data_IF_078265627735
#
_entry.id   IF_078265627735
#
_cell.length_a   1.000
_cell.length_b   1.000
_cell.length_c   1.000
_cell.angle_alpha   90.00
_cell.angle_beta   90.00
_cell.angle_gamma   90.00
#
_symmetry.space_group_name_H-M   'P 1'
#
loop_
_entity.id
_entity.type
_entity.pdbx_description
1 polymer ?
#
# COMPACT_ATOMS: atom_id res chain seq x y z
N UNK A 1 16.39 17.79 7.25
CA UNK A 1 16.11 16.49 7.57
C UNK A 1 15.50 16.09 6.91
N UNK A 2 15.38 14.85 6.16
CA UNK A 2 14.56 14.26 5.44
C UNK A 2 13.71 13.07 5.84
N UNK A 3 12.77 13.66 6.62
CA UNK A 3 11.48 12.67 7.69
C UNK A 3 10.45 12.13 6.70
N UNK A 4 10.54 12.65 5.25
CA UNK A 4 9.37 12.24 4.51
C UNK A 4 10.16 11.45 3.88
N UNK A 5 11.80 11.28 3.40
CA UNK A 5 12.23 10.10 2.82
C UNK A 5 12.20 8.95 3.62
N UNK A 6 12.59 9.39 5.27
CA UNK A 6 12.28 8.10 6.11
C UNK A 6 11.29 6.99 6.56
N UNK A 7 9.76 8.09 5.59
CA UNK A 7 8.64 7.81 5.73
C UNK A 7 8.58 6.65 4.59
N UNK A 8 9.01 6.94 3.41
CA UNK A 8 8.92 6.03 2.32
C UNK A 8 10.14 4.47 2.92
N UNK A 9 10.95 4.67 3.26
CA UNK A 9 12.08 3.71 3.49
C UNK A 9 11.53 2.90 4.52
N UNK A 10 11.02 3.57 5.92
CA UNK A 10 9.97 2.62 6.70
C UNK A 10 9.24 1.61 6.25
N UNK A 11 8.09 2.40 5.36
CA UNK A 11 7.06 1.65 4.52
C UNK A 11 7.39 0.40 3.73
N UNK A 12 7.98 0.84 3.38
CA UNK A 12 9.08 -0.31 2.03
C UNK A 12 9.85 -1.19 2.60
N UNK A 13 10.31 -0.67 3.58
CA UNK A 13 10.82 -2.13 4.47
C UNK A 13 10.29 -3.06 4.91
N UNK A 14 9.28 -2.47 5.47
CA UNK A 14 8.61 -3.22 6.16
C UNK A 14 7.55 -4.12 5.51
N UNK A 15 6.87 -3.77 4.41
CA UNK A 15 6.02 -4.22 3.18
C UNK A 15 7.00 -5.74 3.15
N UNK A 16 8.22 -4.96 2.32
CA UNK A 16 9.18 -5.85 1.62
C UNK A 16 9.53 -7.17 2.64
N UNK A 17 9.58 -6.52 4.19
CA UNK A 17 9.43 -7.84 5.38
C UNK A 17 8.55 -8.60 5.35
N UNK A 18 7.20 -8.16 5.14
CA UNK A 18 5.85 -8.82 5.37
C UNK A 18 5.19 -9.31 4.94
N UNK A 19 5.59 -9.20 3.83
CA UNK A 19 4.86 -9.23 2.56
C UNK A 19 5.21 -10.37 1.13
N UNK A 20 4.38 -10.71 0.55
CA UNK A 20 5.32 -11.77 -0.86
C UNK A 20 4.59 -10.68 -2.33
N UNK A 21 3.36 -10.17 -2.12
CA UNK A 21 3.21 -9.75 -3.21
C UNK A 21 1.54 -8.56 -2.81
N UNK A 22 2.73 -7.11 -3.36
CA UNK A 22 2.45 -5.67 -2.82
C UNK A 22 1.95 -5.09 -3.81
N UNK A 23 0.53 -4.11 -3.48
CA UNK A 23 0.20 -3.20 -4.80
C UNK A 23 0.28 -1.92 -4.00
N UNK A 24 0.91 -0.80 -4.43
CA UNK A 24 1.19 0.32 -3.93
C UNK A 24 -0.12 1.31 -4.57
N UNK A 25 -0.61 1.77 -3.59
CA UNK A 25 -1.95 2.72 -4.48
C UNK A 25 -1.69 3.87 -4.13
N UNK A 26 -2.01 4.84 -5.20
CA UNK A 26 -1.33 6.21 -4.69
C UNK A 26 -0.32 6.69 -4.81
N UNK A 27 0.93 5.85 -6.02
CA UNK A 27 1.89 6.19 -5.73
C UNK A 27 2.51 7.52 -5.80
N UNK A 28 1.90 8.28 -6.64
CA UNK A 28 1.97 9.78 -7.04
C UNK A 28 3.32 10.16 -7.47
N UNK A 29 5.01 10.86 -6.87
CA UNK A 29 5.51 11.40 -7.12
C UNK A 29 6.77 10.93 -6.54
N UNK A 30 6.63 10.20 -5.51
CA UNK A 30 7.44 9.65 -4.84
C UNK A 30 7.65 7.47 -5.32
N UNK A 31 8.20 7.54 -6.17
CA UNK A 31 8.57 5.87 -5.94
C UNK A 31 9.51 5.19 -4.93
N UNK A 32 9.84 5.91 -3.54
CA UNK A 32 11.30 5.19 -3.36
C UNK A 32 10.57 3.91 -2.34
N UNK A 33 9.21 3.81 -2.01
CA UNK A 33 8.83 2.90 -0.85
C UNK A 33 8.58 1.62 -2.49
N UNK A 34 7.79 2.18 -3.47
CA UNK A 34 8.02 1.00 -4.26
C UNK A 34 9.05 -0.19 -4.97
N UNK A 35 10.13 1.43 -5.13
CA UNK A 35 11.42 0.93 -5.22
C UNK A 35 12.04 -0.30 -4.45
N UNK A 36 12.03 -0.03 -2.99
CA UNK A 36 12.28 -0.81 -2.16
C UNK A 36 11.71 -2.48 -2.13
N UNK A 37 10.03 -2.67 -2.36
CA UNK A 37 8.97 -3.66 -2.52
C UNK A 37 9.79 -4.05 -4.08
N UNK A 38 9.94 -3.72 -5.24
CA UNK A 38 10.27 -3.98 -6.42
C UNK A 38 11.52 -4.93 -6.41
N UNK A 39 12.70 -3.90 -5.60
CA UNK A 39 13.79 -4.34 -5.33
C UNK A 39 13.76 -5.99 -4.93
N UNK A 40 13.01 -6.29 -3.79
CA UNK A 40 13.00 -7.17 -2.70
C UNK A 40 12.19 -8.45 -4.08
N UNK A 41 11.63 -8.12 -5.11
CA UNK A 41 11.22 -9.18 -5.89
C UNK A 41 9.37 -9.11 -5.90
N UNK A 42 9.06 -8.28 -4.83
CA UNK A 42 7.89 -8.53 -3.98
C UNK A 42 6.38 -7.30 -4.58
N UNK A 43 6.45 -6.58 -5.87
CA UNK A 43 6.09 -5.74 -6.19
C UNK A 43 5.02 -6.00 -7.29
N UNK A 44 3.55 -6.41 -6.88
CA UNK A 44 2.98 -6.96 -7.91
C UNK A 44 3.21 -5.77 -8.87
N UNK A 45 2.60 -4.15 -8.70
CA UNK A 45 2.01 -2.98 -9.26
C UNK A 45 1.89 -2.12 -8.38
N UNK A 46 1.90 -0.66 -8.81
CA UNK A 46 1.45 0.20 -8.23
C UNK A 46 0.84 1.09 -9.00
N UNK A 47 -0.06 1.97 -8.77
CA UNK A 47 -1.59 3.00 -9.24
C UNK A 47 -1.28 4.00 -9.13
N UNK A 48 -2.30 4.39 -9.28
CA UNK A 48 -2.79 5.97 -9.47
C UNK A 48 -3.54 6.48 -10.41
N UNK A 49 -4.63 7.12 -9.82
CA UNK A 49 -5.90 7.94 -10.67
C UNK A 49 -5.58 8.48 -12.14
N UNK A 50 -4.38 9.24 -12.13
CA UNK A 50 -3.25 9.84 -13.38
C UNK A 50 -2.08 9.06 -13.70
N UNK A 51 -1.76 9.07 -14.75
CA UNK A 51 -0.65 8.85 -15.74
C UNK A 51 0.14 9.14 -14.44
N UNK A 52 1.19 8.77 -14.29
CA UNK A 52 2.87 9.41 -13.16
C UNK A 52 3.87 8.85 -13.93
N UNK A 53 4.85 9.89 -13.40
CA UNK A 53 6.37 9.58 -14.04
C UNK A 53 6.93 8.59 -13.32
N UNK A 54 6.60 7.34 -13.35
CA UNK A 54 7.23 6.29 -12.80
C UNK A 54 7.99 5.46 -13.16
N UNK A 55 9.29 5.03 -12.57
CA UNK A 55 10.17 4.55 -13.48
C UNK A 55 9.95 3.29 -14.30
N UNK A 56 10.76 2.83 -15.16
CA UNK A 56 10.22 2.32 -16.20
C UNK A 56 10.00 0.60 -15.33
N UNK A 57 10.74 0.10 -15.03
CA UNK A 57 10.95 -0.60 -13.91
C UNK A 57 10.15 -1.34 -13.37
N UNK A 58 9.25 -0.55 -12.64
CA UNK A 58 8.01 -0.35 -11.80
C UNK A 58 6.88 -0.59 -12.83
N UNK A 59 6.45 -1.36 -12.52
CA UNK A 59 5.05 -2.08 -13.21
C UNK A 59 3.91 -1.01 -12.48
N UNK A 60 3.05 -0.27 -13.65
CA UNK A 60 2.28 0.83 -12.92
C UNK A 60 1.02 0.67 -13.97
N UNK A 61 -0.38 1.11 -13.70
CA UNK A 61 -1.66 1.02 -14.33
C UNK A 61 -2.01 1.95 -13.48
N UNK A 62 -2.90 2.80 -14.37
CA UNK A 62 -3.79 3.97 -13.94
C UNK A 62 -4.88 3.38 -13.54
N UNK A 63 -5.33 3.44 -12.11
CA UNK A 63 -6.69 3.01 -11.57
C UNK A 63 -7.39 3.83 -10.42
N UNK A 64 -8.61 3.58 -10.55
CA UNK A 64 -9.18 4.29 -9.10
C UNK A 64 -10.15 3.18 -7.93
N UNK A 65 -9.29 3.74 -7.27
CA UNK A 65 -10.12 2.72 -5.88
C UNK A 65 -11.79 2.74 -5.77
N UNK A 66 -12.19 3.83 -6.00
CA UNK A 66 -13.45 3.86 -6.01
C UNK A 66 -14.53 3.66 -7.08
N UNK A 67 -13.57 2.76 -8.48
CA UNK A 67 -13.89 1.82 -9.51
C UNK A 67 -12.70 1.06 -10.16
N UNK A 68 -12.61 0.21 -8.89
CA UNK A 68 -11.09 -0.70 -9.12
C UNK A 68 -11.64 -1.63 -10.60
N UNK A 69 -9.93 -1.96 -11.12
CA UNK A 69 -10.00 -3.09 -11.76
C UNK A 69 -9.41 -3.82 -10.92
N UNK A 70 -10.47 -5.22 -10.41
CA UNK A 70 -10.04 -5.96 -9.62
C UNK A 70 -9.26 -7.06 -9.81
N UNK A 71 -8.65 -7.08 -10.90
CA UNK A 71 -8.03 -8.11 -11.41
C UNK A 71 -6.77 -7.76 -11.14
N UNK A 72 -6.57 -6.45 -11.35
CA UNK A 72 -5.09 -5.70 -10.98
C UNK A 72 -4.24 -6.29 -9.36
N UNK A 73 -5.40 -6.90 -8.23
CA UNK A 73 -5.22 -6.85 -6.97
C UNK A 73 -5.10 -8.22 -6.85
N UNK A 74 -5.79 -9.27 -7.43
CA UNK A 74 -6.15 -10.54 -6.78
C UNK A 74 -5.23 -11.32 -6.33
N UNK A 75 -4.13 -11.07 -7.00
CA UNK A 75 -2.85 -11.92 -6.33
C UNK A 75 -2.09 -10.95 -4.78
N UNK A 76 -2.57 -10.43 -4.79
CA UNK A 76 -2.13 -9.09 -3.61
C UNK A 76 -1.93 -10.01 -2.05
N UNK A 77 -0.78 -9.86 -1.48
CA UNK A 77 -1.33 -10.31 0.00
C UNK A 77 -1.61 -8.69 0.57
N UNK A 78 -1.49 -7.88 0.35
CA UNK A 78 -1.40 -6.63 0.90
C UNK A 78 -1.05 -5.55 0.00
N UNK A 79 -2.70 -4.66 0.21
CA UNK A 79 -2.12 -3.27 -0.46
C UNK A 79 -2.12 -2.06 0.32
N UNK A 80 -1.05 -1.01 0.13
CA UNK A 80 -1.15 -0.55 1.45
C UNK A 80 -0.53 1.15 -0.01
N UNK A 81 -1.05 2.27 0.99
CA UNK A 81 -1.34 3.18 1.04
C UNK A 81 -0.49 4.34 1.83
N UNK A 82 0.69 5.30 0.90
CA UNK A 82 1.29 6.31 1.90
C UNK A 82 0.37 8.04 1.76
N UNK A 83 0.13 8.07 3.13
CA UNK A 83 -0.51 9.51 2.69
C UNK A 83 -1.92 9.71 2.04
N UNK A 84 -2.82 7.95 1.89
CA UNK A 84 -3.65 8.79 0.71
C UNK A 84 -4.58 9.84 1.61
N UNK A 85 -5.88 10.27 0.45
CA UNK A 85 -6.89 11.09 1.62
C UNK A 85 -7.58 10.21 2.04
N UNK A 86 -8.56 10.45 3.56
CA UNK A 86 -9.30 9.81 3.70
C UNK A 86 -10.26 9.60 3.47
N UNK A 87 -10.70 10.07 2.64
CA UNK A 87 -12.24 9.91 1.71
C UNK A 87 -12.00 8.52 0.69
N UNK A 88 -10.34 7.58 0.67
CA UNK A 88 -9.99 6.85 0.05
C UNK A 88 -10.22 5.16 1.03
N UNK A 89 -10.25 5.63 2.17
CA UNK A 89 -10.12 4.46 3.20
C UNK A 89 -10.82 3.65 2.74
N UNK A 90 -12.62 4.10 2.60
CA UNK A 90 -13.54 3.13 2.45
C UNK A 90 -13.80 2.39 1.56
N UNK A 91 -13.37 3.02 0.15
CA UNK A 91 -13.33 2.04 -1.29
C UNK A 91 -11.72 1.04 -1.04
N UNK A 92 -10.89 1.57 -0.33
CA UNK A 92 -9.57 0.61 -0.49
C UNK A 92 -9.77 -0.74 0.56
N UNK A 93 -10.80 -0.38 1.73
CA UNK A 93 -11.23 -1.43 2.36
C UNK A 93 -12.07 -2.43 1.87
N UNK A 94 -12.83 -2.02 0.89
CA UNK A 94 -14.07 -2.78 0.13
C UNK A 94 -12.98 -3.46 -0.25
N UNK A 95 -12.26 -2.89 -1.53
CA UNK A 95 -11.02 -3.78 -2.32
C UNK A 95 -10.32 -4.43 -1.65
N UNK A 96 -9.91 -4.70 -0.48
CA UNK A 96 -9.34 -5.55 0.44
C UNK A 96 -9.62 -6.50 0.92
N UNK A 97 -10.80 -6.17 1.37
CA UNK A 97 -12.06 -7.08 1.56
C UNK A 97 -12.57 -8.00 0.01
N UNK A 98 -12.75 -7.68 -0.90
CA UNK A 98 -12.90 -8.34 -2.14
C UNK A 98 -12.13 -9.59 -2.69
N UNK A 99 -10.75 -8.88 -2.42
CA UNK A 99 -9.35 -9.69 -3.02
C UNK A 99 -8.58 -10.38 -1.27
N UNK A 100 -9.57 -10.07 -0.50
CA UNK A 100 -9.05 -11.15 1.08
C UNK A 100 -7.56 -10.51 1.11
N UNK A 101 -6.89 -9.59 1.25
CA UNK A 101 -5.86 -8.91 1.93
C UNK A 101 -5.69 -8.44 2.42
N UNK A 102 -4.02 -8.10 3.32
CA UNK A 102 -4.60 -6.97 3.96
C UNK A 102 -4.54 -5.57 3.55
N UNK A 103 -5.05 -4.48 4.33
CA UNK A 103 -4.85 -2.90 4.11
C UNK A 103 -4.13 -2.11 4.93
N UNK A 104 -2.94 -1.58 4.27
CA UNK A 104 -1.74 -0.73 5.25
C UNK A 104 -1.49 0.36 4.82
N UNK A 105 -1.81 1.30 6.04
CA UNK A 105 -2.02 2.81 5.27
C UNK A 105 -1.02 3.72 6.19
N UNK A 106 -0.67 4.69 5.93
CA UNK A 106 0.55 5.41 6.34
C UNK A 106 -0.26 6.86 6.42
N UNK A 107 -0.53 7.49 7.40
CA UNK A 107 -1.31 8.54 7.51
C UNK A 107 -0.59 9.74 7.11
N UNK A 108 -0.78 11.32 6.89
CA UNK A 108 -0.03 12.20 6.85
C UNK A 108 -0.01 12.79 8.46
N UNK A 109 0.52 13.01 8.67
CA UNK A 109 0.71 13.31 10.26
C UNK A 109 -0.04 12.73 11.12
N UNK A 110 -1.13 13.01 12.23
CA UNK A 110 -1.94 12.45 12.77
C UNK A 110 -2.97 12.08 12.61
N UNK A 111 -3.26 12.18 11.28
CA UNK A 111 -4.63 11.60 10.71
C UNK A 111 -4.76 9.89 10.94
N UNK A 112 -6.65 9.73 10.75
CA UNK A 112 -6.58 8.34 10.94
C UNK A 112 -8.31 8.45 10.37
N UNK A 113 -8.81 7.10 10.24
CA UNK A 113 -9.79 6.78 9.62
C UNK A 113 -10.57 6.02 10.90
N UNK A 114 -11.93 6.33 11.41
CA UNK A 114 -12.72 5.44 11.98
C UNK A 114 -11.85 5.38 13.42
N UNK A 115 -11.72 3.74 13.87
CA UNK A 115 -10.65 3.89 15.08
C UNK A 115 -9.40 3.73 15.01
N UNK A 116 -8.63 4.24 13.56
CA UNK A 116 -7.56 3.81 13.62
C UNK A 116 -7.34 2.36 13.06
N UNK A 117 -7.82 1.47 13.07
CA UNK A 117 -7.39 0.12 12.91
C UNK A 117 -6.65 -0.68 13.91
N UNK A 118 -5.76 -1.80 13.14
CA UNK A 118 -4.50 -1.85 14.08
C UNK A 118 -3.29 -1.41 13.73
N UNK A 119 -2.49 -0.35 14.76
CA UNK A 119 -1.65 0.59 14.98
C UNK A 119 -0.01 -0.73 14.68
N UNK A 120 0.73 -0.21 13.86
CA UNK A 120 1.52 -1.10 13.66
C UNK A 120 2.91 0.41 13.61
N UNK A 121 4.17 -0.11 14.61
CA UNK A 121 5.35 0.78 14.77
C UNK A 121 6.28 0.19 13.70
N UNK A 122 6.64 0.70 12.80
CA UNK A 122 8.00 0.32 11.98
C UNK A 122 8.97 1.22 11.58
N UNK A 123 8.95 2.26 12.81
CA UNK A 123 9.77 3.60 13.12
C UNK A 123 8.86 4.72 12.17
N UNK A 124 7.64 4.48 11.53
CA UNK A 124 6.68 5.23 11.90
C UNK A 124 5.72 4.36 12.10
N UNK A 125 4.00 4.98 12.15
CA UNK A 125 2.82 4.23 12.53
C UNK A 125 2.34 4.07 11.43
N UNK A 126 2.03 2.64 10.96
CA UNK A 126 1.37 2.39 10.23
C UNK A 126 -0.03 1.65 10.68
N UNK A 127 -1.33 1.77 9.63
CA UNK A 127 -2.43 1.58 10.23
C UNK A 127 -3.28 0.16 9.48
N UNK A 128 -3.24 -0.90 9.95
CA UNK A 128 -3.33 -2.06 9.45
C UNK A 128 -5.48 -2.00 9.37
N UNK A 129 -6.14 -1.45 8.46
CA UNK A 129 -7.45 -0.87 8.66
C UNK A 129 -8.46 -2.69 7.86
N UNK A 130 -7.53 -3.56 7.60
CA UNK A 130 -8.28 -4.78 7.47
C UNK A 130 -7.31 -5.86 7.35
N UNK A 131 -7.32 -7.15 7.73
CA UNK A 131 -6.35 -8.32 8.14
C UNK A 131 -7.26 -9.14 6.58
N UNK A 132 -6.32 -9.75 5.98
CA UNK A 132 -7.04 -10.96 5.15
C UNK A 132 -6.87 -12.27 6.06
N UNK A 133 -8.07 -12.90 5.30
CA UNK A 133 -8.52 -14.55 5.98
C UNK A 133 -7.31 -15.24 5.51
N UNK A 134 -6.52 -15.30 4.75
CA UNK A 134 -6.22 -16.63 4.01
C UNK A 134 -4.68 -16.23 4.45
N UNK A 135 -4.01 -17.35 5.19
CA UNK A 135 -2.81 -17.20 5.62
C UNK A 135 -1.71 -17.84 4.64
N UNK A 136 -1.90 -18.43 3.45
CA UNK A 136 -0.88 -18.51 2.77
C UNK A 136 -0.77 -17.48 2.06
N UNK A 137 -1.38 -16.21 2.16
CA UNK A 137 -0.37 -14.78 1.05
C UNK A 137 0.10 -14.23 2.14
N UNK A 138 0.71 -14.87 3.05
CA UNK A 138 1.36 -14.40 4.07
C UNK A 138 2.56 -14.71 4.38
N UNK A 139 3.59 -13.77 4.78
CA UNK A 139 5.10 -14.21 5.03
C UNK A 139 4.83 -14.69 6.80
N UNK A 140 4.97 -15.68 7.18
CA UNK A 140 4.94 -15.75 8.67
C UNK A 140 6.43 -15.53 9.49
#
# INVERSE_FOLDING_TARGET
>A
MDEYKHIETCVGRYIAAQYLHAVEVGIGRNPDAARIVSDAGKLLCSTDVRQMPVPEDITFFVDDVFSPDISRYRKADVIYAIRPAIEMIPPMIELAQKVDCDLVVCHLGFESWGDGGEKIDCGVILHRYYRGQNPSNRVD
#
